data_IF_231965149118
#
_entry.id   IF_231965149118
#
_cell.length_a   1.000
_cell.length_b   1.000
_cell.length_c   1.000
_cell.angle_alpha   90.00
_cell.angle_beta   90.00
_cell.angle_gamma   90.00
#
_symmetry.space_group_name_H-M   'P 1'
#
loop_
_entity.id
_entity.type
_entity.pdbx_description
1 polymer ?
#
# COMPACT_ATOMS: atom_id res chain seq x y z
N UNK A 1 -20.53 -3.75 37.53
CA UNK A 1 -21.75 -3.07 35.98
C UNK A 1 -20.87 -4.35 34.67
N UNK A 2 -21.83 -4.35 34.21
CA UNK A 2 -21.32 -5.26 32.87
C UNK A 2 -21.17 -4.27 31.81
N UNK A 3 -19.79 -4.60 31.09
CA UNK A 3 -19.70 -3.67 29.69
C UNK A 3 -19.74 -4.48 28.87
N UNK A 4 -20.93 -3.95 27.83
CA UNK A 4 -22.09 -4.50 26.58
C UNK A 4 -20.92 -4.48 25.76
N UNK A 5 -20.21 -5.65 24.85
CA UNK A 5 -19.47 -5.72 23.87
C UNK A 5 -20.52 -5.80 23.01
N UNK A 6 -20.53 -4.05 22.38
CA UNK A 6 -21.60 -4.20 20.81
C UNK A 6 -20.64 -4.69 20.23
N UNK A 7 -21.32 -5.82 19.58
CA UNK A 7 -20.49 -6.47 18.58
C UNK A 7 -21.27 -5.79 17.42
N UNK A 8 -20.24 -4.82 16.39
CA UNK A 8 -20.80 -4.27 15.36
C UNK A 8 -21.17 -5.15 14.63
N UNK A 9 -22.70 -5.07 14.17
CA UNK A 9 -23.90 -5.83 13.00
C UNK A 9 -22.59 -5.82 11.87
N UNK A 10 -22.71 -6.99 10.98
CA UNK A 10 -22.26 -6.75 10.02
C UNK A 10 -22.87 -6.04 9.14
N UNK A 11 -22.75 -5.46 7.76
CA UNK A 11 -23.64 -4.57 7.22
C UNK A 11 -24.65 -5.51 6.25
N UNK A 12 -26.16 -4.50 5.97
CA UNK A 12 -26.99 -5.49 5.15
C UNK A 12 -26.53 -5.60 3.86
N UNK A 13 -27.12 -7.00 3.48
CA UNK A 13 -26.15 -7.65 2.53
C UNK A 13 -26.41 -6.61 1.07
N UNK A 14 -27.85 -5.99 1.08
CA UNK A 14 -27.97 -5.02 0.05
C UNK A 14 -27.13 -3.70 0.02
N UNK A 15 -26.49 -3.33 1.12
CA UNK A 15 -25.07 -2.39 1.42
C UNK A 15 -23.80 -2.67 0.48
N UNK A 16 -23.64 -3.81 0.81
CA UNK A 16 -22.61 -4.77 0.26
C UNK A 16 -22.30 -4.67 -1.14
N UNK A 17 -23.95 -5.17 -2.02
CA UNK A 17 -24.44 -4.89 -3.24
C UNK A 17 -24.40 -3.75 -4.05
N UNK A 18 -24.37 -2.88 -3.75
CA UNK A 18 -24.15 -1.37 -3.41
C UNK A 18 -23.49 -0.64 -3.63
N UNK A 19 -22.55 -1.06 -2.52
CA UNK A 19 -20.84 -0.64 -2.43
C UNK A 19 -20.12 -1.33 -3.77
N UNK A 20 -20.54 -2.75 -3.65
CA UNK A 20 -19.82 -2.99 -5.30
C UNK A 20 -19.99 -2.63 -6.47
N UNK A 21 -21.24 -1.98 -6.52
CA UNK A 21 -22.13 -1.51 -7.97
C UNK A 21 -20.87 -0.20 -7.82
N UNK A 22 -20.96 0.70 -6.80
CA UNK A 22 -20.07 1.82 -6.97
C UNK A 22 -18.88 1.69 -7.09
N UNK A 23 -18.29 0.68 -6.39
CA UNK A 23 -17.08 0.68 -6.46
C UNK A 23 -16.46 0.50 -8.34
N UNK A 24 -17.07 -0.22 -8.78
CA UNK A 24 -16.75 -0.70 -10.21
C UNK A 24 -17.18 0.53 -10.86
N UNK A 25 -18.17 1.11 -10.95
CA UNK A 25 -18.70 2.60 -11.49
C UNK A 25 -17.24 3.70 -11.76
N UNK A 26 -16.71 3.95 -10.09
CA UNK A 26 -15.55 4.45 -9.92
C UNK A 26 -14.38 3.92 -11.24
N UNK A 27 -14.00 2.33 -10.62
CA UNK A 27 -13.08 2.16 -11.28
C UNK A 27 -13.37 1.82 -13.01
N UNK A 28 -14.40 1.67 -13.62
CA UNK A 28 -14.77 1.55 -14.67
C UNK A 28 -14.62 3.43 -15.18
N UNK A 29 -14.92 4.50 -14.83
CA UNK A 29 -14.67 5.91 -14.87
C UNK A 29 -12.93 6.35 -15.16
N UNK A 30 -12.17 5.79 -13.51
CA UNK A 30 -11.27 6.12 -13.93
C UNK A 30 -10.15 5.36 -15.19
N UNK A 31 -10.66 3.96 -15.22
CA UNK A 31 -10.05 3.17 -16.57
C UNK A 31 -9.93 3.90 -18.02
N UNK A 32 -11.51 4.68 -18.23
CA UNK A 32 -12.11 5.45 -19.09
C UNK A 32 -10.81 6.32 -19.41
N UNK A 33 -11.05 7.25 -17.97
CA UNK A 33 -10.05 8.73 -18.40
C UNK A 33 -8.79 8.44 -18.24
N UNK A 34 -8.44 7.67 -18.31
CA UNK A 34 -7.17 7.47 -18.12
C UNK A 34 -6.34 6.76 -19.79
N UNK A 35 -7.46 6.11 -20.60
CA UNK A 35 -7.06 6.10 -22.17
C UNK A 35 -7.40 7.69 -22.67
N UNK A 36 -8.21 8.52 -21.96
CA UNK A 36 -8.25 9.18 -22.99
C UNK A 36 -7.21 10.69 -22.85
N UNK A 37 -6.74 10.59 -21.50
CA UNK A 37 -5.62 11.47 -21.07
C UNK A 37 -4.48 11.59 -21.98
N UNK A 38 -3.91 9.99 -22.15
CA UNK A 38 -3.12 9.59 -22.51
C UNK A 38 -2.77 8.49 -23.86
N UNK A 39 -3.24 8.70 -25.11
CA UNK A 39 -3.49 7.32 -25.58
C UNK A 39 -2.06 6.88 -26.21
N UNK A 40 -0.83 6.79 -26.01
CA UNK A 40 0.25 6.79 -26.38
C UNK A 40 1.04 5.89 -24.99
N UNK A 41 0.95 6.62 -23.60
CA UNK A 41 1.63 5.67 -22.27
C UNK A 41 0.32 5.83 -21.47
N UNK A 42 -0.61 5.06 -21.60
CA UNK A 42 -1.96 5.27 -20.70
C UNK A 42 -1.39 4.44 -19.16
N UNK A 43 -0.17 4.02 -19.22
CA UNK A 43 0.60 2.87 -17.81
C UNK A 43 1.03 3.47 -17.26
N UNK A 44 1.48 4.78 -17.73
CA UNK A 44 2.46 5.39 -16.76
C UNK A 44 2.02 5.94 -14.97
N UNK A 45 2.24 6.19 -14.08
CA UNK A 45 2.14 6.58 -12.87
C UNK A 45 1.71 7.91 -13.11
N UNK A 46 2.54 8.65 -13.76
CA UNK A 46 2.24 10.20 -14.25
C UNK A 46 0.81 10.26 -14.70
N UNK A 47 0.31 9.37 -15.87
CA UNK A 47 -0.68 9.58 -16.35
C UNK A 47 -2.05 9.43 -14.72
N UNK A 48 -1.69 8.00 -14.29
CA UNK A 48 -2.78 8.07 -13.13
C UNK A 48 -2.84 8.94 -12.15
N UNK A 49 -1.51 9.78 -11.81
CA UNK A 49 -2.03 10.73 -11.02
C UNK A 49 -2.90 12.04 -10.79
N UNK A 50 -2.94 12.10 -12.87
CA UNK A 50 -3.48 12.88 -13.54
C UNK A 50 -4.86 12.70 -13.64
N UNK A 51 -5.16 11.74 -13.63
CA UNK A 51 -6.36 11.37 -13.61
C UNK A 51 -7.25 11.14 -11.98
N UNK A 52 -6.27 11.02 -11.16
CA UNK A 52 -6.98 10.69 -9.92
C UNK A 52 -7.57 12.00 -9.34
N UNK A 53 -6.01 12.86 -9.46
CA UNK A 53 -6.71 14.66 -9.61
C UNK A 53 -7.66 15.48 -9.80
N UNK A 54 -7.67 15.22 -11.38
CA UNK A 54 -9.23 15.03 -12.35
C UNK A 54 -10.46 14.77 -11.34
N UNK A 55 -10.40 13.35 -11.32
CA UNK A 55 -11.53 12.66 -10.87
C UNK A 55 -12.00 13.21 -8.93
N UNK A 56 -10.69 13.72 -8.43
CA UNK A 56 -11.13 14.20 -7.33
C UNK A 56 -11.88 15.47 -7.05
N UNK A 57 -10.95 16.38 -7.51
CA UNK A 57 -11.80 17.91 -8.78
C UNK A 57 -13.04 17.69 -8.88
N UNK A 58 -14.00 16.41 -9.27
CA UNK A 58 -15.22 16.67 -9.86
C UNK A 58 -15.64 15.64 -8.76
N UNK A 59 -15.14 14.91 -7.08
CA UNK A 59 -15.51 14.42 -6.41
C UNK A 59 -16.21 13.17 -6.91
N UNK A 60 -15.91 12.49 -7.87
CA UNK A 60 -15.65 10.75 -8.58
C UNK A 60 -15.34 10.05 -7.59
N UNK A 61 -14.33 10.20 -6.70
CA UNK A 61 -14.07 9.02 -6.01
C UNK A 61 -14.68 8.90 -4.64
N UNK A 62 -15.01 7.45 -4.39
CA UNK A 62 -15.88 7.26 -3.24
C UNK A 62 -15.78 7.96 -1.95
N UNK A 63 -16.58 8.26 -1.20
CA UNK A 63 -16.66 9.18 0.39
C UNK A 63 -16.28 8.05 1.30
N UNK A 64 -15.21 6.86 0.59
CA UNK A 64 -14.04 6.26 1.84
C UNK A 64 -12.59 6.51 2.02
N UNK A 65 -13.05 7.06 3.60
CA UNK A 65 -12.42 7.58 4.38
C UNK A 65 -10.92 6.35 4.26
N UNK A 66 -10.15 6.62 3.64
CA UNK A 66 -8.75 6.00 3.45
C UNK A 66 -8.02 5.77 4.87
N UNK A 67 -8.44 6.58 5.80
CA UNK A 67 -7.77 6.91 7.27
C UNK A 67 -9.28 5.06 7.98
N UNK A 68 -10.00 4.41 7.16
CA UNK A 68 -10.93 3.61 7.90
C UNK A 68 -10.20 2.19 7.97
N UNK A 69 -9.63 1.68 9.59
CA UNK A 69 -9.47 0.69 10.12
C UNK A 69 -10.38 -0.50 9.40
N UNK A 70 -9.66 -1.67 9.08
CA UNK A 70 -10.80 -2.70 8.74
C UNK A 70 -11.47 -2.74 6.95
N UNK A 71 -12.53 -3.76 7.52
CA UNK A 71 -13.19 -3.97 5.85
C UNK A 71 -13.92 -3.09 5.11
N UNK A 72 -13.50 -2.91 3.97
CA UNK A 72 -14.31 -1.90 3.03
C UNK A 72 -15.53 -2.50 2.42
N UNK A 73 -16.69 -1.84 2.82
CA UNK A 73 -18.05 -2.62 1.71
C UNK A 73 -17.63 -2.54 0.25
N UNK A 74 -17.89 -4.18 -0.52
CA UNK A 74 -17.73 -3.83 -1.60
C UNK A 74 -16.43 -4.33 -2.28
N UNK A 75 -15.33 -4.60 -1.51
CA UNK A 75 -14.43 -4.79 -1.77
C UNK A 75 -13.85 -6.43 -1.41
N UNK A 76 -13.36 -7.51 -2.07
CA UNK A 76 -13.13 -8.43 -2.00
C UNK A 76 -11.86 -9.29 -1.94
N UNK A 77 -11.86 -10.19 -1.07
CA UNK A 77 -10.03 -10.53 -2.00
C UNK A 77 -10.32 -11.00 -3.09
N UNK A 78 -8.92 -10.64 -3.61
CA UNK A 78 -8.68 -11.77 -5.34
C UNK A 78 -9.18 -10.12 -5.93
N UNK A 79 -9.60 -9.50 -5.45
CA UNK A 79 -9.99 -8.15 -6.08
C UNK A 79 -8.56 -7.81 -6.69
N UNK A 80 -8.60 -7.57 -8.11
CA UNK A 80 -7.47 -6.69 -8.55
C UNK A 80 -7.80 -5.21 -9.33
N UNK A 81 -7.12 -4.58 -9.48
CA UNK A 81 -6.42 -3.08 -9.85
C UNK A 81 -5.49 -2.58 -10.54
N UNK A 82 -5.59 -1.97 -11.92
CA UNK A 82 -4.72 -1.71 -13.00
C UNK A 82 -4.03 -0.33 -12.51
N UNK A 83 -4.05 0.28 -11.14
CA UNK A 83 -2.77 1.08 -10.67
C UNK A 83 -3.33 1.21 -8.94
N UNK A 84 -2.25 1.76 -8.40
CA UNK A 84 -2.08 2.52 -7.38
C UNK A 84 -2.95 3.47 -7.05
N UNK A 85 -3.68 4.42 -8.40
CA UNK A 85 -4.74 5.31 -8.16
C UNK A 85 -6.06 4.67 -8.10
N UNK A 86 -6.37 3.42 -8.60
CA UNK A 86 -7.66 2.79 -8.40
C UNK A 86 -7.81 2.38 -7.01
N UNK A 87 -6.85 1.85 -6.10
CA UNK A 87 -6.70 1.88 -4.68
C UNK A 87 -6.50 3.05 -4.10
N UNK A 88 -6.40 4.31 -4.49
CA UNK A 88 -6.70 4.81 -3.85
C UNK A 88 -7.84 6.00 -3.81
N UNK A 89 -8.53 6.04 -4.97
CA UNK A 89 -9.84 6.30 -5.15
C UNK A 89 -11.16 5.70 -4.62
N UNK A 90 -10.70 4.45 -4.22
CA UNK A 90 -11.83 3.35 -3.25
C UNK A 90 -11.37 3.72 -1.96
N UNK A 91 -10.43 4.18 -1.61
CA UNK A 91 -9.76 4.01 -0.27
C UNK A 91 -9.64 3.13 0.39
N UNK A 92 -9.44 1.98 -0.96
CA UNK A 92 -8.21 0.97 -0.03
C UNK A 92 -6.64 1.00 0.61
N UNK A 93 -6.33 1.53 -0.30
CA UNK A 93 -4.85 2.47 -0.16
C UNK A 93 -4.73 3.59 -0.71
N UNK A 94 -4.48 4.68 0.51
CA UNK A 94 -4.62 5.86 0.23
C UNK A 94 -3.32 6.22 -0.64
N UNK A 95 -2.28 6.50 -0.45
CA UNK A 95 -0.73 7.04 -1.13
C UNK A 95 -0.96 6.04 -2.62
N UNK A 96 -0.46 6.66 -3.49
CA UNK A 96 0.17 6.04 -4.53
C UNK A 96 1.49 5.96 -4.65
N UNK A 97 2.59 6.77 -4.47
CA UNK A 97 3.89 6.18 -4.43
C UNK A 97 4.10 6.17 -3.11
N UNK A 98 3.99 5.56 -1.78
CA UNK A 98 4.39 5.60 -0.79
C UNK A 98 3.68 3.45 -0.12
N UNK A 99 4.36 2.59 -0.20
CA UNK A 99 4.04 1.46 0.37
C UNK A 99 3.20 0.85 1.59
N UNK A 100 2.93 2.43 2.22
CA UNK A 100 2.35 2.46 3.50
C UNK A 100 1.41 3.52 3.76
N UNK A 101 0.25 3.02 4.12
CA UNK A 101 -0.75 4.11 4.47
C UNK A 101 -1.07 4.38 5.99
N UNK A 102 -1.22 5.56 5.97
CA UNK A 102 -0.93 6.22 7.97
C UNK A 102 -2.14 6.76 8.03
N UNK A 103 -2.72 5.83 9.28
CA UNK A 103 -4.23 6.82 9.96
C UNK A 103 -3.67 7.73 10.87
N UNK A 104 -4.01 9.15 10.44
CA UNK A 104 -3.44 9.83 11.04
C UNK A 104 -4.25 10.11 12.58
N UNK A 105 -4.16 10.55 13.97
CA UNK A 105 -4.75 10.61 15.33
C UNK A 105 -5.93 11.33 15.14
N UNK A 106 -6.05 12.24 14.12
CA UNK A 106 -7.43 13.08 14.48
C UNK A 106 -8.20 12.14 13.37
N UNK A 107 -7.95 11.24 12.62
CA UNK A 107 -9.23 9.97 12.08
C UNK A 107 -9.56 9.39 13.54
N UNK A 108 -8.91 9.11 14.18
CA UNK A 108 -8.93 7.76 15.52
C UNK A 108 -9.12 8.59 16.57
N UNK A 109 -9.39 9.27 17.39
CA UNK A 109 -8.79 10.23 18.68
C UNK A 109 -8.76 9.26 19.64
N UNK A 110 -7.83 9.21 20.33
CA UNK A 110 -7.48 8.66 21.73
C UNK A 110 -6.12 7.09 21.14
N UNK A 111 -6.10 6.98 19.60
CA UNK A 111 -4.67 6.91 19.01
C UNK A 111 -3.30 7.34 18.55
N UNK A 112 -2.52 6.61 19.02
CA UNK A 112 -1.16 7.56 17.84
C UNK A 112 -1.29 7.07 16.25
N UNK A 113 -0.26 7.78 15.28
CA UNK A 113 -0.41 7.42 14.24
C UNK A 113 -0.03 6.02 13.68
N UNK A 114 -1.30 5.56 13.19
CA UNK A 114 -1.32 4.06 12.68
C UNK A 114 -0.99 3.47 11.42
N UNK A 115 -0.84 2.35 11.17
CA UNK A 115 -1.12 2.32 9.56
C UNK A 115 -2.59 1.10 9.36
N UNK A 116 -2.75 1.18 8.48
CA UNK A 116 -4.20 0.11 8.45
C UNK A 116 -3.83 -0.06 6.30
N UNK A 117 -3.22 -0.23 5.88
CA UNK A 117 -2.81 -0.51 4.69
C UNK A 117 -1.44 -0.62 4.28
N UNK A 118 -1.06 -1.88 3.68
CA UNK A 118 0.36 -1.83 3.03
C UNK A 118 0.06 -2.47 1.53
N UNK A 119 0.94 -1.90 1.00
CA UNK A 119 1.22 -2.06 -0.93
C UNK A 119 2.53 -2.39 -1.13
N UNK A 120 2.61 -3.72 -1.90
CA UNK A 120 4.03 -3.93 -2.09
C UNK A 120 3.79 -4.55 -3.05
N UNK A 121 5.23 -5.01 -4.06
CA UNK A 121 5.93 -5.99 -4.79
C UNK A 121 6.80 -6.66 -4.34
N UNK A 122 7.49 -7.97 -4.89
CA UNK A 122 8.35 -8.86 -4.57
C UNK A 122 9.17 -8.97 -5.85
N UNK A 123 10.44 -9.42 -5.76
CA UNK A 123 11.15 -9.45 -7.26
C UNK A 123 12.22 -8.80 -7.60
N UNK A 124 12.56 -8.89 -8.42
CA UNK A 124 14.01 -8.11 -9.45
C UNK A 124 13.33 -6.95 -9.37
N UNK A 125 14.03 -5.66 -9.65
CA UNK A 125 13.79 -4.30 -9.67
C UNK A 125 12.94 -3.47 -8.92
N UNK A 126 12.64 -4.20 -7.85
CA UNK A 126 11.97 -3.54 -6.69
C UNK A 126 13.17 -2.46 -5.86
N UNK A 127 12.14 -1.50 -5.43
CA UNK A 127 13.36 -0.29 -4.69
C UNK A 127 13.18 -1.20 -2.99
N UNK A 128 12.58 -2.30 -2.79
CA UNK A 128 12.78 -3.04 -1.28
C UNK A 128 12.52 -4.18 -1.63
N UNK A 129 13.85 -4.87 -1.59
CA UNK A 129 14.00 -6.00 -2.26
C UNK A 129 14.47 -6.59 -1.13
N UNK A 130 14.33 -6.13 0.26
CA UNK A 130 14.47 -6.92 2.04
C UNK A 130 12.54 -7.48 1.85
N UNK A 131 11.41 -7.28 1.14
CA UNK A 131 10.47 -8.12 0.79
C UNK A 131 10.31 -9.38 0.69
N UNK A 132 9.60 -10.21 0.84
CA UNK A 132 9.41 -11.36 0.75
C UNK A 132 8.09 -12.14 0.90
N UNK A 133 7.01 -12.60 -0.10
CA UNK A 133 6.06 -13.13 0.29
C UNK A 133 5.93 -14.79 -0.22
N UNK A 134 5.57 -15.36 1.05
CA UNK A 134 5.16 -17.30 0.64
C UNK A 134 3.30 -16.72 0.65
N UNK A 135 2.75 -16.88 -0.61
CA UNK A 135 1.56 -17.10 -0.66
C UNK A 135 0.43 -18.35 -0.09
N UNK A 136 1.55 -19.52 0.10
CA UNK A 136 1.23 -20.69 -0.22
C UNK A 136 0.59 -20.80 1.50
N UNK A 137 1.52 -20.20 2.91
CA UNK A 137 1.73 -20.03 3.90
C UNK A 137 1.45 -18.43 4.32
N UNK A 138 0.53 -17.73 3.67
CA UNK A 138 0.16 -16.72 4.02
C UNK A 138 0.96 -15.61 4.78
N UNK A 139 2.31 -15.75 4.71
CA UNK A 139 3.35 -15.06 5.37
C UNK A 139 4.52 -14.15 4.36
N UNK A 140 4.08 -12.63 4.60
CA UNK A 140 4.78 -11.56 4.04
C UNK A 140 5.91 -11.48 5.35
N UNK A 141 6.91 -10.90 4.64
CA UNK A 141 8.19 -9.86 5.07
C UNK A 141 8.12 -8.58 4.30
N UNK A 142 7.80 -7.50 5.20
CA UNK A 142 7.35 -6.04 4.82
C UNK A 142 8.43 -5.85 5.05
N UNK A 143 9.44 -5.03 3.96
CA UNK A 143 10.49 -3.73 4.32
C UNK A 143 9.79 -2.47 4.71
N UNK A 144 10.01 -2.42 5.85
CA UNK A 144 9.53 -0.76 6.14
C UNK A 144 10.39 0.42 5.27
N UNK A 145 9.60 1.55 5.21
CA UNK A 145 10.21 2.74 3.86
C UNK A 145 11.37 3.38 4.26
N UNK A 146 12.32 3.57 3.07
CA UNK A 146 13.97 4.28 3.53
C UNK A 146 14.18 4.93 2.74
N UNK A 147 14.62 6.33 2.49
CA UNK A 147 15.55 6.35 1.19
C UNK A 147 16.32 5.10 0.73
N UNK A 148 15.47 4.74 -0.74
CA UNK A 148 16.48 3.74 -1.54
C UNK A 148 16.97 4.39 -3.06
N UNK A 149 17.93 4.09 -3.65
CA UNK A 149 18.02 4.36 -4.62
C UNK A 149 16.57 4.11 -5.96
N UNK A 150 16.53 5.30 -6.82
CA UNK A 150 15.71 4.74 -7.98
C UNK A 150 16.22 3.32 -8.31
N UNK A 151 15.26 2.28 -8.91
CA UNK A 151 15.65 1.63 -9.69
C UNK A 151 16.85 1.84 -10.42
N UNK A 152 18.58 0.68 -10.83
CA UNK A 152 19.12 1.05 -11.58
C UNK A 152 18.95 0.92 -13.18
N UNK A 153 17.58 0.42 -13.33
CA UNK A 153 17.28 0.20 -14.94
C UNK A 153 16.28 1.67 -15.51
N UNK A 154 16.05 2.54 -14.12
CA UNK A 154 15.38 3.77 -14.40
C UNK A 154 16.59 5.38 -14.45
N UNK A 155 17.20 5.37 -15.80
CA UNK A 155 18.25 6.72 -15.62
C UNK A 155 17.44 7.74 -15.65
N UNK A 156 17.25 8.47 -14.80
CA UNK A 156 16.78 9.40 -14.64
C UNK A 156 17.14 10.24 -13.29
N UNK A 157 18.03 9.64 -12.71
CA UNK A 157 18.95 10.61 -11.42
C UNK A 157 19.86 11.84 -12.34
N UNK A 158 19.58 12.89 -12.38
CA UNK A 158 20.68 13.85 -12.39
C UNK A 158 21.25 13.65 -11.02
N UNK A 159 22.64 13.56 -11.10
CA UNK A 159 23.54 13.41 -10.36
C UNK A 159 23.76 14.75 -9.63
N UNK A 160 23.23 14.93 -8.33
CA UNK A 160 23.66 16.12 -7.49
C UNK A 160 25.30 15.79 -6.90
N UNK A 161 26.15 16.68 -7.75
CA UNK A 161 27.29 16.81 -6.81
C UNK A 161 27.14 17.18 -5.40
N UNK A 162 28.09 16.02 -4.41
CA UNK A 162 28.50 16.38 -3.16
C UNK A 162 27.97 15.77 -2.38
N UNK A 163 28.78 14.00 -1.36
CA UNK A 163 29.20 14.74 -0.05
C UNK A 163 29.71 13.26 -0.33
N UNK A 164 30.87 13.24 0.54
CA UNK A 164 31.98 12.27 0.27
C UNK A 164 32.11 11.04 -0.11
N UNK A 165 32.84 10.29 -0.61
CA UNK A 165 32.79 8.96 -0.89
C UNK A 165 33.17 7.83 0.20
N UNK A 166 32.38 7.82 0.89
CA UNK A 166 32.65 5.91 2.00
C UNK A 166 32.98 5.11 1.07
N UNK A 167 33.97 4.47 0.79
CA UNK A 167 34.54 3.34 0.06
C UNK A 167 33.76 2.17 -0.18
N UNK A 168 32.58 1.70 0.96
CA UNK A 168 32.22 0.34 0.57
C UNK A 168 30.92 0.40 1.17
N UNK A 169 30.22 1.60 0.77
CA UNK A 169 28.49 1.44 1.18
C UNK A 169 28.18 1.16 -0.62
N UNK A 170 27.38 0.11 -0.93
CA UNK A 170 26.26 0.06 -1.95
C UNK A 170 25.58 1.39 -2.16
N UNK A 171 26.00 2.07 -3.30
CA UNK A 171 25.48 3.15 -3.64
C UNK A 171 23.74 3.25 -3.69
N UNK A 172 23.17 4.19 -2.34
CA UNK A 172 22.50 5.27 -2.31
C UNK A 172 21.66 4.66 -1.39
N UNK A 173 21.38 3.18 -0.41
CA UNK A 173 20.39 2.63 0.07
C UNK A 173 20.66 3.64 1.66
N UNK A 174 19.88 3.96 2.40
CA UNK A 174 19.98 4.67 3.91
C UNK A 174 19.54 3.46 4.90
N UNK A 175 20.32 4.06 5.88
CA UNK A 175 19.74 3.02 7.05
C UNK A 175 18.15 3.83 7.55
N UNK A 176 17.20 2.64 7.31
CA UNK A 176 16.22 3.14 7.32
C UNK A 176 15.74 3.53 9.27
N UNK A 177 14.82 4.70 9.92
CA UNK A 177 14.48 5.12 10.66
C UNK A 177 12.92 4.63 11.26
N UNK A 178 12.62 4.76 12.92
CA UNK A 178 11.69 4.62 13.31
C UNK A 178 11.11 6.03 13.06
N UNK A 179 11.10 6.34 11.95
CA UNK A 179 10.35 7.67 11.99
C UNK A 179 9.09 7.56 10.67
N UNK A 180 8.51 8.19 10.92
CA UNK A 180 6.91 8.41 9.98
C UNK A 180 6.60 7.15 9.78
N UNK A 181 6.12 6.79 8.45
CA UNK A 181 5.57 5.53 8.89
C UNK A 181 5.97 4.38 9.23
N UNK A 182 7.22 4.10 9.14
CA UNK A 182 7.63 2.64 10.20
C UNK A 182 6.80 2.67 11.67
N UNK A 183 7.04 3.80 12.17
CA UNK A 183 6.54 4.44 13.13
C UNK A 183 5.32 3.29 13.36
N UNK A 184 4.31 4.03 12.11
CA UNK A 184 2.59 3.89 12.17
C UNK A 184 2.81 2.64 12.25
N UNK A 185 3.24 1.46 11.49
CA UNK A 185 3.22 -0.17 11.47
C UNK A 185 3.43 -0.18 12.80
N UNK A 186 4.85 -0.30 13.52
CA UNK A 186 5.43 -0.43 14.82
C UNK A 186 3.96 -0.29 15.89
N UNK A 187 3.61 1.01 15.74
CA UNK A 187 1.90 1.29 16.58
C UNK A 187 0.87 0.49 16.14
N UNK A 188 0.54 0.19 14.99
CA UNK A 188 -0.03 -0.93 14.22
C UNK A 188 -0.05 -2.50 14.61
N UNK A 189 1.56 -2.73 15.21
CA UNK A 189 1.51 -3.44 15.56
C UNK A 189 1.48 -3.95 17.31
N UNK A 190 1.50 -2.47 18.64
CA UNK A 190 1.01 -2.75 19.30
C UNK A 190 -0.46 -2.27 19.72
N UNK A 191 -0.66 -2.17 18.78
CA UNK A 191 -2.20 -1.77 18.97
C UNK A 191 -3.03 -2.97 18.49
N UNK A 192 -2.34 -3.95 17.87
CA UNK A 192 -3.27 -5.29 16.93
C UNK A 192 -3.82 -4.73 15.92
N UNK A 193 -3.73 -3.84 15.37
CA UNK A 193 -4.80 -2.96 13.89
C UNK A 193 -4.22 -4.29 12.99
N UNK A 194 -5.64 -4.46 12.29
CA UNK A 194 -5.27 -5.82 10.60
C UNK A 194 -4.69 -4.38 9.66
N UNK A 195 -3.68 -5.11 9.09
CA UNK A 195 -3.38 -4.47 7.79
C UNK A 195 -3.83 -4.99 6.79
N UNK A 196 -4.60 -4.05 6.04
CA UNK A 196 -5.02 -4.49 4.39
C UNK A 196 -3.65 -4.87 3.33
N UNK A 197 -3.71 -5.67 2.76
CA UNK A 197 -2.21 -6.11 1.74
C UNK A 197 -2.56 -5.54 0.50
N UNK A 198 -1.92 -5.35 -0.40
CA UNK A 198 -2.26 -4.95 -1.77
C UNK A 198 -0.73 -5.38 -2.59
N UNK A 199 -0.83 -6.68 -3.04
CA UNK A 199 -0.07 -7.36 -3.73
C UNK A 199 0.38 -6.53 -5.16
N UNK A 200 1.43 -5.99 -5.52
CA UNK A 200 1.87 -6.14 -6.68
C UNK A 200 2.17 -7.27 -7.62
N UNK A 201 1.83 -7.10 -8.61
CA UNK A 201 2.54 -8.61 -9.94
C UNK A 201 3.93 -8.04 -10.53
N UNK A 202 4.54 -8.40 -10.35
CA UNK A 202 6.10 -8.36 -11.35
C UNK A 202 6.27 -8.35 -12.68
N UNK A 203 5.71 -9.52 -12.85
CA UNK A 203 5.61 -10.13 -13.90
C UNK A 203 5.14 -9.16 -14.52
N UNK A 204 3.83 -8.36 -14.83
CA UNK A 204 2.99 -7.39 -15.15
C UNK A 204 3.77 -6.30 -14.90
N UNK A 205 4.90 -5.57 -14.26
CA UNK A 205 5.29 -4.52 -13.80
C UNK A 205 6.50 -4.70 -15.03
N UNK A 206 7.13 -5.96 -14.98
CA UNK A 206 8.51 -5.99 -16.13
C UNK A 206 8.18 -5.56 -17.48
N UNK A 207 6.56 -5.54 -17.67
CA UNK A 207 5.87 -5.14 -19.28
C UNK A 207 5.30 -3.77 -19.57
N UNK A 208 5.82 -2.86 -18.36
CA UNK A 208 4.36 -1.95 -17.99
C UNK A 208 3.35 -1.69 -18.10
N UNK A 209 2.67 -3.00 -17.42
CA UNK A 209 2.23 -3.59 -16.92
C UNK A 209 1.35 -3.46 -15.46
N UNK A 210 1.04 -2.24 -15.05
CA UNK A 210 0.65 -2.34 -13.39
C UNK A 210 -0.28 -3.05 -13.07
N UNK A 211 -0.38 -4.13 -12.00
CA UNK A 211 -1.23 -4.82 -11.39
C UNK A 211 -1.32 -4.97 -10.26
N UNK A 212 -2.63 -5.03 -9.70
CA UNK A 212 -2.50 -5.00 -8.47
C UNK A 212 -3.72 -5.79 -7.32
N UNK A 213 -3.22 -6.91 -6.69
CA UNK A 213 -4.08 -7.66 -6.25
C UNK A 213 -4.92 -7.80 -4.66
N UNK A 214 -5.76 -7.21 -3.97
CA UNK A 214 -6.47 -7.25 -2.36
C UNK A 214 -6.17 -8.52 -1.85
N UNK A 215 -4.93 -8.86 -0.96
CA UNK A 215 -4.45 -10.07 -0.37
C UNK A 215 -5.81 -10.31 0.86
N UNK A 216 -6.41 -9.10 1.47
CA UNK A 216 -6.59 -9.33 2.56
C UNK A 216 -6.32 -8.62 3.82
N UNK A 217 -7.00 -9.13 5.02
CA UNK A 217 -5.80 -8.69 6.01
C UNK A 217 -5.01 -9.17 6.40
N UNK A 218 -4.17 -8.62 6.96
CA UNK A 218 -2.60 -9.31 7.67
C UNK A 218 -2.71 -8.94 9.13
N UNK A 219 -1.90 -9.86 10.39
CA UNK A 219 -1.48 -9.21 11.42
C UNK A 219 -0.19 -9.45 11.92
N UNK A 220 0.33 -8.41 11.89
CA UNK A 220 2.15 -8.01 12.47
C UNK A 220 2.24 -8.96 13.49
N UNK A 221 3.16 -10.16 13.71
CA UNK A 221 3.29 -10.65 14.34
C UNK A 221 4.47 -11.03 14.97
N UNK A 222 5.45 -9.72 14.21
CA UNK A 222 6.81 -9.00 14.97
C UNK A 222 7.24 -8.11 13.76
N UNK A 223 8.21 -7.31 14.58
CA UNK A 223 8.93 -6.72 13.78
C UNK A 223 10.63 -6.83 14.10
N UNK A 224 11.48 -6.44 13.70
CA UNK A 224 12.97 -6.43 13.89
C UNK A 224 13.43 -5.31 12.39
N UNK A 225 14.76 -4.61 13.60
CA UNK A 225 15.74 -3.85 12.56
C UNK A 225 17.26 -4.65 12.87
N UNK A 226 17.10 -4.50 11.24
CA UNK A 226 18.62 -5.90 11.12
C UNK A 226 18.79 -5.69 9.76
N UNK A 227 20.18 -5.93 9.51
CA UNK A 227 20.77 -5.93 8.60
C UNK A 227 20.00 -6.39 7.03
N UNK A 228 20.12 -5.45 5.80
CA UNK A 228 19.32 -5.53 5.00
C UNK A 228 19.99 -6.31 3.76
N UNK A 229 19.81 -6.31 2.69
CA UNK A 229 20.30 -6.93 1.57
C UNK A 229 21.35 -6.30 0.84
N UNK A 230 21.81 -4.61 0.97
CA UNK A 230 22.32 -3.50 1.07
C UNK A 230 23.71 -2.92 1.88
N UNK A 231 23.57 -4.06 3.21
CA UNK A 231 24.08 -3.70 4.69
C UNK A 231 24.04 -2.44 5.02
N UNK A 232 22.48 -1.56 5.24
CA UNK A 232 21.53 -0.95 5.46
C UNK A 232 21.17 -1.25 6.71
N UNK A 233 20.73 -0.43 7.71
CA UNK A 233 19.72 -1.32 8.56
C UNK A 233 18.18 -1.20 7.69
N UNK A 234 17.53 -1.71 8.47
CA UNK A 234 16.23 -1.92 7.35
C UNK A 234 15.12 -2.26 8.46
N UNK A 235 14.02 -2.16 8.44
CA UNK A 235 13.02 -2.37 9.57
C UNK A 235 12.10 -3.84 8.81
N UNK A 236 12.18 -4.76 9.43
CA UNK A 236 11.10 -5.52 8.50
C UNK A 236 10.20 -6.40 9.86
N UNK A 237 8.58 -6.38 9.15
CA UNK A 237 7.74 -6.45 9.74
C UNK A 237 6.90 -8.12 9.33
N UNK A 238 6.89 -8.76 10.00
CA UNK A 238 6.46 -10.12 9.91
C UNK A 238 5.01 -10.12 9.90
N UNK A 239 4.41 -10.55 8.55
CA UNK A 239 2.88 -10.69 8.50
C UNK A 239 2.35 -11.82 8.48
N UNK A 240 1.24 -11.96 8.97
CA UNK A 240 0.25 -13.36 8.95
C UNK A 240 -0.90 -13.26 8.37
N UNK A 241 -0.93 -13.41 7.49
CA UNK A 241 -2.74 -13.40 6.58
C UNK A 241 -3.77 -14.15 8.10
N UNK A 242 -4.89 -13.64 8.15
CA UNK A 242 -6.11 -14.08 8.96
C UNK A 242 -6.90 -14.81 8.42
N UNK A 243 -7.22 -15.92 8.91
CA UNK A 243 -7.89 -17.44 8.02
C UNK A 243 -9.45 -16.52 7.72
N UNK A 244 -10.15 -17.48 6.88
CA UNK A 244 -11.76 -17.42 6.77
C UNK A 244 -11.75 -15.46 6.16
N UNK A 245 -11.17 -15.31 5.18
CA UNK A 245 -10.89 -14.33 4.59
C UNK A 245 -11.50 -14.78 2.81
N UNK A 246 -12.57 -14.77 2.78
CA UNK A 246 -13.63 -14.44 1.51
C UNK A 246 -14.06 -13.57 1.10
#
# INVERSE_FOLDING_TARGET
MSSSNARAESPKNSDEFAARAAIKQVLAEFRQMKKEEVPFAPNSTGTALKVVKAMREENLQLVMNKDHIGRIAGIKVGDTFDSRGEASLIGLHGPMMSGINTVKPESVPGRDVIANSVAFSVGSGTTYPDNSYDESAGILVFSGEGRNPPDANTSSSKKKPGTGKVKNRPQGYEDQKATARNKALINSFQENIPIRVIRGDPSRMAHDEEKYTYEGFFEIEKYEQKKGLHNNQVYTFHMKRKEDQR
#
